data_IF_463659991905
#
_entry.id   IF_463659991905
#
_cell.length_a   1.000
_cell.length_b   1.000
_cell.length_c   1.000
_cell.angle_alpha   90.00
_cell.angle_beta   90.00
_cell.angle_gamma   90.00
#
_symmetry.space_group_name_H-M   'P 1'
#
loop_
_entity.id
_entity.type
_entity.pdbx_description
1 polymer ?
#
# COMPACT_ATOMS: atom_id res chain seq x y z
N UNK A 1 17.46 -38.18 10.96
CA UNK A 1 16.01 -38.48 10.65
C UNK A 1 15.26 -38.19 10.98
N UNK A 2 14.75 -37.44 10.85
CA UNK A 2 13.31 -37.16 10.07
C UNK A 2 12.54 -37.09 11.01
N UNK A 3 11.45 -36.22 11.42
CA UNK A 3 10.57 -35.12 10.93
C UNK A 3 10.35 -33.87 11.81
N UNK A 4 10.44 -32.40 11.69
CA UNK A 4 10.03 -31.77 12.41
C UNK A 4 8.33 -31.33 11.39
N UNK A 5 7.59 -31.46 12.02
CA UNK A 5 6.73 -31.25 11.11
C UNK A 5 6.08 -29.91 11.50
N UNK A 6 6.71 -28.72 10.86
CA UNK A 6 6.38 -27.59 10.30
C UNK A 6 4.94 -27.28 10.24
N UNK A 7 3.82 -27.42 11.37
CA UNK A 7 2.61 -26.72 11.29
C UNK A 7 2.61 -25.20 10.52
N UNK A 8 2.87 -25.06 8.94
CA UNK A 8 2.58 -24.10 8.86
C UNK A 8 0.68 -22.94 9.30
N UNK A 9 0.93 -22.66 10.63
CA UNK A 9 -0.11 -22.03 10.60
C UNK A 9 -0.70 -21.29 9.56
N UNK A 10 -1.51 -21.96 8.34
CA UNK A 10 -2.43 -21.28 7.72
C UNK A 10 -2.86 -20.06 8.39
N UNK A 11 -1.97 -19.04 8.29
CA UNK A 11 -3.48 -17.85 8.63
C UNK A 11 -4.44 -17.71 7.96
N UNK A 12 -5.39 -18.01 7.76
CA UNK A 12 -6.70 -18.14 7.15
C UNK A 12 -6.45 -16.20 6.46
N UNK A 13 -6.35 -16.18 5.52
CA UNK A 13 -6.57 -14.61 5.52
C UNK A 13 -7.82 -14.14 5.19
N UNK A 14 -8.34 -14.11 6.77
CA UNK A 14 -9.47 -13.85 6.79
C UNK A 14 -10.40 -12.24 6.30
N UNK A 15 -10.84 -12.61 4.60
CA UNK A 15 -11.10 -11.86 3.71
C UNK A 15 -12.23 -10.91 4.98
N UNK A 16 -11.62 -9.63 4.49
CA UNK A 16 -12.84 -8.66 5.43
C UNK A 16 -14.45 -9.21 4.74
N UNK A 17 -14.66 -9.67 3.75
CA UNK A 17 -15.94 -10.48 3.22
C UNK A 17 -17.35 -10.00 3.98
N UNK A 18 -17.91 -9.67 4.81
CA UNK A 18 -19.09 -10.25 5.44
C UNK A 18 -19.82 -11.41 5.09
N UNK A 19 -19.97 -12.48 5.72
CA UNK A 19 -20.78 -13.89 6.07
C UNK A 19 -22.30 -13.64 6.09
N UNK A 20 -22.49 -14.42 5.27
CA UNK A 20 -23.85 -14.52 4.90
C UNK A 20 -24.67 -15.49 6.05
N UNK A 21 -25.53 -15.12 6.71
CA UNK A 21 -26.40 -16.34 7.50
C UNK A 21 -27.52 -17.33 6.97
N UNK A 22 -27.85 -16.61 5.98
CA UNK A 22 -28.81 -17.34 5.24
C UNK A 22 -30.35 -16.92 5.89
N UNK A 23 -30.56 -16.23 7.15
CA UNK A 23 -31.49 -15.72 7.68
C UNK A 23 -31.49 -14.32 7.32
N UNK A 24 -32.73 -13.67 6.61
CA UNK A 24 -32.81 -11.85 5.97
C UNK A 24 -32.46 -11.52 7.04
N UNK A 25 -33.00 -11.62 8.46
CA UNK A 25 -32.87 -10.41 9.57
C UNK A 25 -31.93 -10.30 10.14
N UNK A 26 -30.83 -11.27 9.80
CA UNK A 26 -29.41 -11.44 10.54
C UNK A 26 -28.52 -10.74 9.38
N UNK A 27 -28.90 -10.94 8.06
CA UNK A 27 -28.06 -10.50 6.96
C UNK A 27 -28.33 -8.99 6.85
N UNK A 28 -29.65 -8.83 6.82
CA UNK A 28 -29.92 -6.97 7.07
C UNK A 28 -29.17 -6.25 7.84
N UNK A 29 -28.88 -6.74 9.32
CA UNK A 29 -28.07 -6.26 10.01
C UNK A 29 -26.60 -5.71 9.58
N UNK A 30 -25.98 -6.50 8.61
CA UNK A 30 -24.79 -6.02 8.15
C UNK A 30 -25.05 -5.38 6.42
N UNK A 31 -25.90 -5.47 6.16
CA UNK A 31 -26.00 -4.94 4.44
C UNK A 31 -25.74 -3.94 3.82
N UNK A 32 -25.97 -2.96 5.28
CA UNK A 32 -25.00 -1.54 4.92
C UNK A 32 -23.51 -1.75 4.82
N UNK A 33 -22.88 -2.53 5.19
CA UNK A 33 -21.34 -2.12 5.77
C UNK A 33 -20.38 -3.29 4.26
N UNK A 34 -21.22 -4.07 3.99
CA UNK A 34 -21.15 -4.77 3.00
C UNK A 34 -20.22 -4.65 2.10
N UNK A 35 -20.48 -3.33 0.76
CA UNK A 35 -19.80 -2.96 0.51
C UNK A 35 -18.54 -1.60 0.89
N UNK A 36 -18.53 -0.57 2.23
CA UNK A 36 -17.57 0.20 2.29
C UNK A 36 -16.69 -1.11 2.86
N UNK A 37 -16.79 -1.60 2.82
CA UNK A 37 -15.64 -2.96 3.46
C UNK A 37 -15.03 -3.84 2.15
N UNK A 38 -15.72 -4.30 1.64
CA UNK A 38 -15.15 -4.95 0.01
C UNK A 38 -14.34 -4.06 -0.44
N UNK A 39 -14.86 -2.46 -1.06
CA UNK A 39 -13.91 -1.42 -0.95
C UNK A 39 -12.51 -0.73 -0.04
N UNK A 40 -12.82 -0.49 0.94
CA UNK A 40 -11.74 -0.94 2.09
C UNK A 40 -10.74 -1.85 1.74
N UNK A 41 -11.20 -3.52 1.51
CA UNK A 41 -9.79 -4.37 1.55
C UNK A 41 -9.63 -4.19 0.08
N UNK A 42 -9.99 -3.97 -0.92
CA UNK A 42 -9.79 -3.83 -2.58
C UNK A 42 -8.81 -2.27 -2.66
N UNK A 43 -9.12 -1.16 -1.42
CA UNK A 43 -8.32 0.13 -1.85
C UNK A 43 -6.86 -0.62 -0.92
N UNK A 44 -6.90 -1.82 -0.04
CA UNK A 44 -5.73 -1.63 0.62
C UNK A 44 -4.96 -2.74 -0.16
N UNK A 45 -5.78 -3.49 -0.74
CA UNK A 45 -4.33 -4.60 -1.50
C UNK A 45 -3.74 -3.50 -2.87
N UNK A 46 -4.64 -2.89 -3.76
CA UNK A 46 -4.19 -1.74 -4.52
C UNK A 46 -3.07 -1.46 -3.84
N UNK A 47 -3.21 -0.21 -2.65
CA UNK A 47 -2.62 0.59 -2.69
C UNK A 47 -0.97 -0.50 -2.09
N UNK A 48 -1.35 -1.47 -1.36
CA UNK A 48 -0.01 -2.38 -0.81
C UNK A 48 0.54 -2.77 -2.08
N UNK A 49 0.02 -3.28 -3.42
CA UNK A 49 0.72 -3.70 -4.53
C UNK A 49 1.47 -2.74 -4.91
N UNK A 50 0.87 -1.47 -5.17
CA UNK A 50 1.82 -0.06 -5.82
C UNK A 50 2.80 0.75 -5.43
N UNK A 51 2.57 -0.25 -4.04
CA UNK A 51 3.44 0.57 -3.38
C UNK A 51 4.70 -0.90 -3.09
N UNK A 52 4.74 -2.10 -3.00
CA UNK A 52 5.42 -3.05 -3.28
C UNK A 52 6.46 -2.70 -4.95
N UNK A 53 5.22 -3.15 -5.54
CA UNK A 53 5.81 -2.96 -6.89
C UNK A 53 6.98 -1.47 -7.31
N UNK A 54 6.63 -0.46 -6.68
CA UNK A 54 7.33 0.48 -7.22
C UNK A 54 8.75 -0.06 -6.05
N UNK A 55 8.54 -0.23 -4.90
CA UNK A 55 10.27 -0.60 -4.25
C UNK A 55 11.04 -2.08 -5.06
N UNK A 56 9.98 -3.12 -5.06
CA UNK A 56 11.09 -4.05 -6.48
C UNK A 56 11.59 -3.15 -7.79
N UNK A 57 10.71 -2.30 -8.27
CA UNK A 57 11.22 -2.03 -9.17
C UNK A 57 12.82 -0.93 -8.73
N UNK A 58 12.72 -0.39 -7.80
CA UNK A 58 13.96 0.64 -7.21
C UNK A 58 14.86 -0.53 -6.47
N UNK A 59 14.66 -1.88 -6.47
CA UNK A 59 15.56 -2.63 -5.31
C UNK A 59 15.05 -2.48 -4.22
N UNK A 60 14.70 -1.82 -3.56
CA UNK A 60 14.62 -1.63 -2.33
C UNK A 60 13.43 -2.52 -1.53
N UNK A 61 12.92 -3.09 -2.17
CA UNK A 61 11.87 -4.59 -1.58
C UNK A 61 12.91 -5.75 -0.68
N UNK A 62 14.15 -5.35 -1.16
CA UNK A 62 14.73 -6.72 -0.39
C UNK A 62 15.53 -6.90 1.13
N UNK A 63 15.15 -5.15 1.09
CA UNK A 63 16.08 -4.27 2.43
C UNK A 63 14.93 -4.03 3.37
N UNK A 64 14.93 -4.72 4.49
CA UNK A 64 13.98 -3.92 5.42
C UNK A 64 14.24 -3.00 6.25
N UNK A 65 15.72 -2.00 5.79
CA UNK A 65 15.66 -0.92 6.54
C UNK A 65 15.32 0.26 5.40
N UNK A 66 14.66 -0.19 4.41
CA UNK A 66 15.18 1.13 3.18
C UNK A 66 13.36 1.41 3.47
N UNK A 67 12.96 2.77 3.28
CA UNK A 67 12.02 3.29 3.56
C UNK A 67 11.64 3.76 1.82
N UNK A 68 10.13 4.29 1.93
CA UNK A 68 9.86 4.41 0.32
C UNK A 68 10.66 6.08 0.00
N UNK A 69 11.41 6.73 0.81
CA UNK A 69 12.24 8.06 0.70
C UNK A 69 13.07 7.39 -0.36
N UNK A 70 13.81 6.30 0.25
CA UNK A 70 15.31 5.50 -0.64
C UNK A 70 15.06 5.02 -1.67
N UNK A 71 13.57 4.67 -2.01
CA UNK A 71 13.47 4.30 -3.45
C UNK A 71 12.92 5.45 -4.29
N UNK A 72 12.93 6.45 -3.68
CA UNK A 72 12.91 7.81 -4.60
C UNK A 72 13.94 8.59 -4.90
N UNK A 73 14.98 7.66 -4.01
CA UNK A 73 16.31 8.61 -4.26
C UNK A 73 17.07 7.31 -5.25
N UNK A 74 16.65 6.27 -5.56
CA UNK A 74 16.94 5.70 -5.74
C UNK A 74 16.43 5.40 -7.89
N UNK A 75 15.74 6.18 -7.19
CA UNK A 75 14.92 6.54 -8.81
C UNK A 75 15.70 7.64 -9.67
N UNK A 76 15.67 8.77 -8.50
CA UNK A 76 16.34 9.83 -9.13
C UNK A 76 18.23 9.18 -9.68
N UNK A 77 18.64 8.36 -9.22
CA UNK A 77 19.98 8.08 -9.47
C UNK A 77 19.89 6.93 -10.41
N UNK A 78 18.77 6.60 -10.80
CA UNK A 78 18.38 5.84 -12.16
C UNK A 78 17.85 6.71 -13.38
N UNK A 79 17.38 7.65 -13.11
CA UNK A 79 17.16 9.00 -13.83
C UNK A 79 18.74 9.54 -14.21
N UNK A 80 19.20 9.71 -13.08
CA UNK A 80 20.61 10.45 -13.39
C UNK A 80 21.75 10.05 -14.50
N UNK A 81 21.84 8.52 -13.98
CA UNK A 81 22.56 7.41 -14.74
C UNK A 81 21.98 7.68 -16.49
N UNK A 82 21.17 7.65 -16.48
CA UNK A 82 20.29 7.52 -18.11
C UNK A 82 20.40 9.20 -18.84
N UNK A 83 21.13 9.86 -18.21
CA UNK A 83 21.27 11.55 -18.65
C UNK A 83 23.20 11.50 -17.94
N UNK A 84 23.39 10.89 -17.63
CA UNK A 84 25.35 10.96 -17.25
C UNK A 84 25.29 12.11 -16.16
N UNK A 85 24.72 12.15 -15.56
CA UNK A 85 24.31 13.14 -14.40
C UNK A 85 23.53 14.39 -14.20
N UNK A 86 22.91 14.61 -15.67
CA UNK A 86 22.36 15.67 -16.36
C UNK A 86 20.99 15.41 -16.41
N UNK A 87 19.92 16.28 -15.56
CA UNK A 87 18.64 15.83 -15.57
C UNK A 87 17.77 16.57 -16.89
N UNK A 88 18.60 17.88 -17.38
CA UNK A 88 18.49 18.74 -18.36
C UNK A 88 18.03 17.56 -19.90
N UNK A 89 19.15 16.48 -19.93
CA UNK A 89 18.84 16.00 -20.94
C UNK A 89 17.92 15.19 -21.27
N UNK A 90 17.34 14.91 -20.13
CA UNK A 90 15.85 14.05 -20.05
C UNK A 90 14.49 14.84 -19.48
N UNK A 91 14.74 16.33 -19.82
CA UNK A 91 13.90 17.53 -19.25
C UNK A 91 12.94 17.13 -18.12
N UNK A 92 13.82 16.78 -17.17
CA UNK A 92 13.17 16.31 -15.57
C UNK A 92 12.92 17.57 -15.09
N UNK A 93 11.50 17.53 -14.39
CA UNK A 93 10.76 18.99 -14.12
C UNK A 93 9.78 18.12 -12.70
N UNK A 94 10.47 18.97 -11.29
CA UNK A 94 9.27 18.51 -10.02
C UNK A 94 8.18 19.61 -10.79
N UNK A 95 6.72 19.01 -10.29
CA UNK A 95 4.89 19.72 -10.03
C UNK A 95 4.89 19.18 -9.12
N UNK A 96 3.70 20.56 -8.82
CA UNK A 96 3.68 20.42 -7.31
C UNK A 96 2.76 19.31 -7.02
N UNK A 97 1.84 18.81 -8.15
CA UNK A 97 0.35 17.81 -8.69
C UNK A 97 0.69 17.09 -8.91
N UNK A 98 0.12 16.15 -9.42
CA UNK A 98 -0.09 14.97 -10.15
C UNK A 98 0.54 15.13 -11.40
N UNK A 99 1.65 14.32 -12.19
CA UNK A 99 2.20 13.45 -11.92
C UNK A 99 3.24 13.44 -10.49
N UNK A 100 3.53 14.84 -10.35
CA UNK A 100 5.03 15.38 -9.41
C UNK A 100 6.29 15.20 -10.01
N UNK A 101 6.28 14.17 -11.32
CA UNK A 101 7.54 14.15 -11.84
C UNK A 101 7.25 13.74 -13.32
N UNK A 102 7.87 14.66 -14.05
CA UNK A 102 7.12 14.94 -15.58
C UNK A 102 8.94 14.64 -16.34
N UNK A 103 8.89 13.70 -17.37
CA UNK A 103 10.21 13.69 -17.93
C UNK A 103 10.07 13.02 -19.10
N UNK A 104 10.97 13.57 -20.48
CA UNK A 104 10.72 12.75 -22.13
C UNK A 104 11.32 11.17 -21.77
N UNK A 105 10.58 10.29 -21.34
CA UNK A 105 10.92 9.15 -21.23
C UNK A 105 11.28 7.99 -22.37
N UNK A 106 11.14 8.56 -23.74
CA UNK A 106 12.35 7.78 -24.70
C UNK A 106 13.25 8.15 -24.54
N UNK A 107 14.00 9.63 -23.90
CA UNK A 107 15.83 9.36 -23.86
C UNK A 107 16.18 8.54 -22.36
N UNK A 108 14.87 7.88 -21.50
CA UNK A 108 15.22 6.79 -20.52
C UNK A 108 15.74 5.33 -21.25
N UNK A 109 16.60 4.68 -20.04
CA UNK A 109 16.85 3.04 -20.43
C UNK A 109 15.83 2.58 -20.06
N UNK A 110 15.65 1.31 -21.14
CA UNK A 110 14.15 0.86 -20.85
C UNK A 110 13.85 0.13 -19.07
N UNK A 111 14.94 -0.35 -18.65
CA UNK A 111 15.14 -0.32 -16.91
C UNK A 111 15.07 0.82 -16.32
N UNK A 112 14.74 1.97 -16.42
CA UNK A 112 14.37 2.97 -16.03
C UNK A 112 13.00 3.02 -16.03
N UNK A 113 12.66 3.16 -17.49
CA UNK A 113 11.17 3.33 -18.11
C UNK A 113 10.41 2.80 -16.96
N UNK A 114 10.49 1.35 -16.49
CA UNK A 114 9.71 0.57 -15.53
C UNK A 114 9.53 1.37 -14.21
N UNK A 115 10.06 1.67 -13.69
CA UNK A 115 10.60 2.51 -12.42
C UNK A 115 9.60 3.77 -12.56
N UNK A 116 9.98 4.22 -13.56
CA UNK A 116 8.76 5.74 -14.27
C UNK A 116 7.81 4.98 -14.28
N UNK A 117 7.08 4.04 -14.71
CA UNK A 117 5.93 3.62 -15.09
C UNK A 117 5.06 3.00 -13.51
N UNK A 118 6.20 2.20 -12.55
CA UNK A 118 5.75 2.13 -10.97
C UNK A 118 5.14 3.14 -10.29
N UNK A 119 6.28 4.38 -10.47
CA UNK A 119 5.48 5.50 -9.76
C UNK A 119 4.51 6.33 -10.16
N UNK A 120 4.53 6.28 -11.12
CA UNK A 120 2.85 7.04 -12.02
C UNK A 120 1.69 6.23 -11.66
N UNK A 121 2.12 4.72 -11.23
CA UNK A 121 0.67 3.84 -10.87
C UNK A 121 1.27 3.84 -9.28
N UNK A 122 1.63 3.97 -8.55
CA UNK A 122 2.04 4.49 -6.78
C UNK A 122 1.28 5.26 -6.83
N UNK A 123 1.23 6.65 -7.78
CA UNK A 123 1.04 8.12 -7.64
C UNK A 123 -0.77 7.85 -7.73
N UNK A 124 -1.09 7.90 -8.99
CA UNK A 124 -2.55 7.45 -9.81
C UNK A 124 -3.29 6.51 -8.07
N UNK A 125 -3.24 5.47 -7.69
CA UNK A 125 -3.47 4.26 -6.78
C UNK A 125 -3.22 4.76 -5.36
N UNK A 126 -2.25 6.03 -4.89
CA UNK A 126 -2.74 6.91 -3.76
C UNK A 126 -3.58 7.91 -3.90
N UNK A 127 -3.77 8.55 -4.80
CA UNK A 127 -4.69 9.85 -4.94
C UNK A 127 -5.74 9.29 -5.04
N UNK A 128 -6.55 7.95 -5.98
CA UNK A 128 -7.89 7.07 -5.83
C UNK A 128 -7.97 6.81 -4.32
N UNK A 129 -7.06 6.20 -3.45
CA UNK A 129 -7.21 5.80 -2.26
C UNK A 129 -7.59 6.89 -1.33
N UNK A 130 -6.52 8.10 -1.48
CA UNK A 130 -6.96 9.34 -0.55
C UNK A 130 -8.19 9.76 -1.04
N UNK A 131 -8.68 9.96 -2.41
CA UNK A 131 -10.53 10.68 -2.47
C UNK A 131 -11.46 9.74 -1.78
N UNK A 132 -10.93 8.43 -1.99
CA UNK A 132 -12.15 7.45 -1.42
C UNK A 132 -12.45 6.59 0.03
N UNK A 133 -11.25 7.30 0.64
CA UNK A 133 -10.29 7.00 2.47
C UNK A 133 -11.86 7.96 3.16
N UNK A 134 -12.07 8.77 3.37
CA UNK A 134 -12.48 9.42 3.94
C UNK A 134 -13.74 9.12 4.36
N UNK A 135 -14.99 9.26 3.25
CA UNK A 135 -15.90 8.55 2.54
C UNK A 135 -16.05 7.34 3.35
N UNK A 136 -15.02 6.42 2.97
CA UNK A 136 -15.34 4.31 3.91
C UNK A 136 -14.90 5.26 5.22
N UNK A 137 -13.71 5.64 5.50
CA UNK A 137 -13.85 5.66 6.92
C UNK A 137 -14.76 6.27 8.14
N UNK A 138 -15.81 7.20 7.29
CA UNK A 138 -16.65 7.46 7.99
C UNK A 138 -18.08 6.24 8.39
N UNK A 139 -18.53 5.72 6.90
CA UNK A 139 -19.31 4.60 7.17
C UNK A 139 -19.00 3.32 8.38
N UNK A 140 -17.25 3.03 8.14
CA UNK A 140 -17.21 1.88 8.79
C UNK A 140 -16.98 2.28 10.55
N UNK A 141 -16.83 3.49 10.65
CA UNK A 141 -16.75 4.19 12.21
C UNK A 141 -18.24 4.00 12.87
N UNK A 142 -19.41 4.64 12.04
CA UNK A 142 -21.12 5.08 12.01
C UNK A 142 -21.58 3.62 12.09
N UNK A 143 -20.85 2.66 11.78
CA UNK A 143 -21.45 1.00 11.52
C UNK A 143 -20.89 0.12 13.28
N UNK A 144 -19.52 0.46 13.10
CA UNK A 144 -19.28 0.18 14.54
C UNK A 144 -19.65 0.34 15.74
N UNK A 145 -20.31 1.83 15.42
CA UNK A 145 -20.92 2.26 17.03
C UNK A 145 -22.53 1.55 16.93
N UNK A 146 -23.13 1.55 15.54
CA UNK A 146 -24.00 0.83 15.77
C UNK A 146 -24.29 -1.01 16.01
N UNK A 147 -23.06 -1.21 15.44
CA UNK A 147 -23.09 -2.62 15.55
C UNK A 147 -22.79 -3.26 17.04
N UNK A 148 -22.77 -2.50 17.66
CA UNK A 148 -22.48 -2.95 19.43
C UNK A 148 -23.98 -3.69 20.16
N UNK A 149 -25.13 -3.15 19.65
CA UNK A 149 -26.15 -3.60 19.76
C UNK A 149 -26.50 -5.44 18.91
N UNK A 150 -25.86 -5.62 18.10
CA UNK A 150 -26.29 -6.74 16.87
C UNK A 150 -26.32 -8.01 17.59
N UNK A 151 -25.32 -8.13 18.78
CA UNK A 151 -25.20 -9.64 19.38
C UNK A 151 -26.24 -9.84 20.32
N UNK A 152 -26.89 -8.97 20.55
CA UNK A 152 -28.33 -9.06 21.05
C UNK A 152 -29.59 -8.89 20.50
N UNK A 153 -29.70 -8.42 19.12
CA UNK A 153 -30.22 -7.86 18.36
C UNK A 153 -30.27 -9.61 17.81
N UNK A 154 -29.18 -10.33 16.97
CA UNK A 154 -29.15 -11.79 16.89
C UNK A 154 -29.77 -12.04 17.67
N UNK A 155 -30.01 -12.42 18.92
CA UNK A 155 -30.15 -12.95 20.24
C UNK A 155 -32.09 -13.15 19.99
N UNK A 156 -32.40 -12.04 19.92
CA UNK A 156 -33.85 -11.82 19.39
C UNK A 156 -34.27 -12.27 18.50
N UNK A 157 -33.49 -12.04 17.29
CA UNK A 157 -34.04 -12.84 15.85
C UNK A 157 -34.47 -14.29 16.15
N UNK A 158 -32.99 -14.74 16.74
CA UNK A 158 -33.22 -16.32 16.97
C UNK A 158 -34.30 -16.99 18.04
N UNK A 159 -34.70 -15.73 18.68
CA UNK A 159 -36.25 -16.32 19.64
C UNK A 159 -36.99 -15.69 18.91
N UNK A 160 -37.04 -14.91 18.06
CA UNK A 160 -38.35 -14.59 17.33
C UNK A 160 -38.79 -15.12 16.44
N UNK A 161 -37.85 -15.51 15.28
CA UNK A 161 -37.93 -17.14 14.70
C UNK A 161 -38.18 -18.39 15.07
N UNK A 162 -37.74 -18.70 16.38
CA UNK A 162 -38.59 -19.89 16.89
C UNK A 162 -37.23 -21.11 16.44
N UNK A 163 -35.44 -20.51 16.35
CA UNK A 163 -35.00 -20.93 15.48
C UNK A 163 -34.80 -22.67 16.86
N UNK A 164 -34.02 -23.09 15.96
CA UNK A 164 -34.01 -24.56 16.78
C UNK A 164 -31.95 -24.02 17.56
N UNK A 165 -31.48 -25.46 18.08
CA UNK A 165 -30.25 -24.74 18.94
C UNK A 165 -29.22 -24.61 17.71
N UNK A 166 -29.52 -25.41 16.56
CA UNK A 166 -27.86 -25.21 15.93
C UNK A 166 -28.43 -23.60 15.06
N UNK A 167 -29.35 -23.31 14.89
CA UNK A 167 -29.55 -22.21 13.83
C UNK A 167 -29.50 -20.98 14.75
N UNK A 168 -30.13 -21.07 16.11
CA UNK A 168 -29.68 -19.99 16.91
C UNK A 168 -28.33 -19.57 16.93
N UNK A 169 -27.38 -21.08 17.38
CA UNK A 169 -25.98 -21.39 17.37
C UNK A 169 -25.22 -20.93 16.17
N UNK A 170 -25.79 -21.10 15.26
CA UNK A 170 -25.39 -20.38 14.07
C UNK A 170 -25.64 -19.12 13.57
N UNK A 171 -26.93 -18.23 14.15
CA UNK A 171 -26.86 -16.89 13.85
C UNK A 171 -25.99 -16.13 14.64
N UNK A 172 -25.83 -16.68 15.89
CA UNK A 172 -24.68 -15.92 17.10
C UNK A 172 -23.36 -16.47 16.38
N UNK A 173 -22.88 -16.96 15.93
CA UNK A 173 -21.45 -17.15 15.38
C UNK A 173 -21.26 -16.41 14.14
N UNK A 174 -21.91 -16.02 13.35
CA UNK A 174 -22.18 -15.21 12.08
C UNK A 174 -22.42 -13.93 12.28
N UNK A 175 -22.45 -13.52 13.52
CA UNK A 175 -23.00 -12.19 13.80
C UNK A 175 -21.49 -11.93 14.46
N UNK A 176 -21.17 -12.68 15.44
CA UNK A 176 -19.74 -12.77 15.69
C UNK A 176 -18.35 -12.72 15.22
N UNK A 177 -18.49 -13.78 13.92
CA UNK A 177 -17.74 -12.93 13.32
C UNK A 177 -17.67 -12.13 12.08
N UNK A 178 -18.68 -11.41 11.65
CA UNK A 178 -18.40 -10.39 11.00
C UNK A 178 -18.66 -8.91 11.96
N UNK A 179 -18.67 -9.08 13.32
CA UNK A 179 -18.23 -8.05 14.38
C UNK A 179 -16.44 -8.37 14.47
N UNK A 180 -15.25 -9.44 14.51
CA UNK A 180 -14.84 -9.63 14.06
C UNK A 180 -13.98 -9.08 12.93
N UNK A 181 -14.81 -8.95 11.85
CA UNK A 181 -13.95 -8.73 10.34
C UNK A 181 -14.31 -6.76 10.50
N UNK A 182 -15.27 -6.08 10.95
CA UNK A 182 -15.02 -4.86 11.40
C UNK A 182 -14.27 -3.89 12.23
N UNK A 183 -13.91 -4.90 13.15
CA UNK A 183 -13.05 -5.10 14.10
C UNK A 183 -11.35 -4.99 13.42
N UNK A 184 -11.05 -6.02 12.37
CA UNK A 184 -10.51 -5.60 11.28
C UNK A 184 -10.01 -4.82 9.99
N UNK A 185 -11.46 -4.45 9.98
CA UNK A 185 -11.74 -3.08 9.10
C UNK A 185 -11.21 -1.45 9.32
N UNK A 186 -11.34 -1.60 11.00
CA UNK A 186 -10.67 -0.30 11.76
C UNK A 186 -9.55 -0.29 11.65
N UNK A 187 -8.57 -1.70 12.06
CA UNK A 187 -7.20 -1.72 11.54
C UNK A 187 -6.46 -1.71 10.35
N UNK A 188 -7.34 -2.40 9.32
CA UNK A 188 -6.66 -2.35 7.98
C UNK A 188 -7.27 -0.30 7.48
N UNK A 189 -8.20 0.40 8.09
CA UNK A 189 -8.29 1.99 7.83
C UNK A 189 -7.05 2.54 8.32
N UNK A 190 -6.29 2.07 9.61
CA UNK A 190 -5.69 2.91 10.24
C UNK A 190 -4.35 2.34 9.54
N UNK A 191 -4.03 1.30 9.14
CA UNK A 191 -2.85 0.74 8.59
C UNK A 191 -2.94 1.53 6.73
N UNK A 192 -4.17 1.27 5.95
CA UNK A 192 -3.90 2.10 4.76
C UNK A 192 -3.57 3.98 5.41
N UNK A 193 -4.42 4.57 6.34
CA UNK A 193 -3.71 6.24 6.56
C UNK A 193 -2.18 6.24 6.88
N UNK A 194 -2.00 5.36 7.24
CA UNK A 194 -0.17 5.40 7.90
C UNK A 194 0.45 5.05 6.12
N UNK A 195 0.21 4.51 5.43
CA UNK A 195 0.69 4.50 4.22
C UNK A 195 0.34 5.61 3.37
N UNK A 196 -1.00 6.07 2.90
CA UNK A 196 -0.95 7.74 2.78
C UNK A 196 0.10 8.63 3.06
N UNK A 197 0.14 8.50 4.70
CA UNK A 197 0.70 9.68 5.16
C UNK A 197 2.55 9.40 4.33
N UNK A 198 2.77 8.26 5.13
CA UNK A 198 4.45 7.52 4.19
C UNK A 198 4.58 7.97 2.73
N UNK A 199 3.73 7.65 2.05
CA UNK A 199 3.67 8.20 0.53
C UNK A 199 4.03 9.84 0.62
N UNK A 200 2.71 10.65 0.59
CA UNK A 200 2.68 11.86 1.17
C UNK A 200 4.16 12.81 1.40
N UNK A 201 4.65 11.93 2.87
CA UNK A 201 5.79 12.33 3.51
C UNK A 201 7.18 12.85 2.55
N UNK A 202 7.08 11.56 1.62
CA UNK A 202 7.91 10.54 0.70
C UNK A 202 7.73 11.67 -0.79
N UNK A 203 6.75 12.07 -1.15
CA UNK A 203 6.56 13.17 -2.44
C UNK A 203 6.91 14.21 -1.50
N UNK A 204 6.78 15.22 -0.32
CA UNK A 204 7.64 16.05 0.17
C UNK A 204 9.31 16.30 -0.01
N UNK A 205 9.79 15.04 0.36
CA UNK A 205 11.24 14.67 0.54
C UNK A 205 11.90 14.42 -0.72
N UNK A 206 10.39 14.03 -2.32
CA UNK A 206 11.14 14.53 -3.06
C UNK A 206 11.63 15.80 -3.51
N UNK A 207 10.68 16.99 -3.12
CA UNK A 207 10.88 18.45 -3.30
C UNK A 207 12.18 18.76 -2.20
N UNK A 208 12.00 18.54 -1.58
CA UNK A 208 13.10 18.76 -0.91
C UNK A 208 14.38 18.52 -1.49
N UNK A 209 14.37 17.07 -1.50
CA UNK A 209 15.67 16.29 -2.37
C UNK A 209 16.21 17.36 -3.45
N UNK A 210 14.98 17.69 -4.15
CA UNK A 210 15.38 17.73 -5.39
C UNK A 210 15.58 19.60 -5.07
N UNK A 211 15.41 20.10 -4.52
CA UNK A 211 16.06 21.69 -4.15
C UNK A 211 17.23 21.52 -3.54
N UNK A 212 17.64 20.95 -2.78
CA UNK A 212 19.03 20.82 -2.13
C UNK A 212 20.21 20.62 -3.25
N UNK A 213 20.86 21.56 -3.31
CA UNK A 213 22.02 21.22 -4.05
C UNK A 213 22.94 20.37 -3.57
N UNK A 214 23.24 20.36 -2.01
CA UNK A 214 24.40 19.10 -1.97
C UNK A 214 23.47 17.80 -2.18
N UNK A 215 22.21 17.63 -2.20
CA UNK A 215 21.49 16.15 -2.69
C UNK A 215 21.83 15.60 -3.91
N UNK A 216 21.10 16.96 -4.85
CA UNK A 216 21.47 16.77 -6.12
C UNK A 216 22.96 16.11 -7.10
N UNK A 217 23.63 17.09 -5.83
CA UNK A 217 25.14 16.86 -6.51
C UNK A 217 25.50 15.64 -6.08
N UNK A 218 25.39 14.78 -4.79
CA UNK A 218 25.41 13.75 -4.30
C UNK A 218 24.74 12.42 -5.64
N UNK A 219 23.54 12.90 -6.00
CA UNK A 219 22.31 12.30 -7.23
C UNK A 219 23.57 11.89 -8.03
N UNK A 220 23.57 13.51 -8.69
CA UNK A 220 24.34 13.34 -10.02
C UNK A 220 25.84 12.53 -9.78
N UNK A 221 26.96 12.16 -8.75
CA UNK A 221 27.93 12.00 -8.93
C UNK A 221 27.29 10.56 -8.74
N UNK A 222 26.61 10.00 -7.88
CA UNK A 222 26.52 8.17 -7.87
C UNK A 222 25.67 7.93 -9.51
N UNK A 223 25.00 8.96 -10.24
CA UNK A 223 24.43 8.57 -11.68
C UNK A 223 25.38 8.92 -12.43
N UNK A 224 26.32 9.26 -12.37
CA UNK A 224 27.78 9.33 -13.37
C UNK A 224 28.48 7.80 -12.75
N UNK A 225 28.82 7.86 -11.87
CA UNK A 225 29.61 6.56 -11.57
C UNK A 225 29.23 5.01 -12.20
N UNK A 226 27.74 5.24 -11.86
CA UNK A 226 26.73 3.96 -12.33
C UNK A 226 26.93 3.84 -14.05
N UNK A 227 27.09 4.93 -14.96
CA UNK A 227 26.79 5.19 -15.93
C UNK A 227 27.90 4.57 -16.79
N UNK A 228 28.99 5.22 -16.18
CA UNK A 228 30.51 4.62 -16.28
C UNK A 228 30.69 3.55 -16.38
N UNK A 229 30.36 2.27 -15.03
CA UNK A 229 30.71 0.75 -14.67
C UNK A 229 29.49 0.47 -16.01
N UNK A 230 28.85 1.11 -16.63
CA UNK A 230 27.38 0.03 -17.34
C UNK A 230 26.31 -0.45 -16.71
N UNK A 231 26.17 -0.16 -15.22
CA UNK A 231 25.05 -1.16 -14.32
C UNK A 231 24.10 -0.68 -14.04
N UNK A 232 23.15 -1.04 -14.96
CA UNK A 232 21.55 0.06 -15.18
C UNK A 232 20.78 -1.07 -13.72
N UNK A 233 21.06 -1.74 -13.31
CA UNK A 233 20.18 -2.74 -12.78
C UNK A 233 19.54 -2.32 -11.15
N UNK A 234 18.20 -2.06 -11.18
CA UNK A 234 17.74 -2.03 -9.84
C UNK A 234 19.26 -2.24 -8.30
N UNK A 235 19.21 -3.86 -8.45
CA UNK A 235 20.06 -3.88 -7.53
C UNK A 235 21.50 -3.03 -7.58
N UNK A 236 21.94 -3.49 -8.66
CA UNK A 236 23.11 -2.32 -8.35
C UNK A 236 23.24 -0.83 -8.24
N UNK A 237 22.10 -0.25 -8.45
CA UNK A 237 21.17 1.21 -8.12
C UNK A 237 21.27 1.29 -7.11
N UNK A 238 20.81 0.28 -6.03
CA UNK A 238 20.27 0.11 -4.97
C UNK A 238 21.63 -0.38 -4.01
N UNK A 239 22.06 -1.30 -4.19
CA UNK A 239 23.72 -1.59 -3.66
C UNK A 239 24.93 -0.25 -3.72
N UNK A 240 24.78 0.55 -4.95
CA UNK A 240 25.85 1.93 -5.09
C UNK A 240 25.44 2.82 -4.16
N UNK A 241 23.78 3.12 -3.93
CA UNK A 241 23.56 3.65 -2.98
C UNK A 241 23.59 3.31 -1.66
N UNK A 242 23.76 2.20 -1.25
CA UNK A 242 23.76 1.78 0.40
C UNK A 242 25.17 2.29 0.62
N UNK A 243 26.08 1.73 -0.65
CA UNK A 243 27.55 1.93 0.21
C UNK A 243 28.25 2.97 0.04
N UNK A 244 26.99 3.80 -0.63
CA UNK A 244 27.89 4.95 -0.39
C UNK A 244 27.09 5.97 1.24
N UNK A 245 26.22 5.75 1.67
CA UNK A 245 25.47 6.10 2.67
C UNK A 245 25.13 5.35 4.37
N UNK A 246 26.15 4.30 4.15
CA UNK A 246 25.89 3.66 5.38
C UNK A 246 27.48 2.53 5.55
N UNK A 247 28.35 3.01 4.87
CA UNK A 247 30.21 2.47 4.93
C UNK A 247 30.88 3.94 5.89
N UNK A 248 30.30 4.25 6.96
CA UNK A 248 31.40 4.50 8.02
C UNK A 248 32.12 3.79 8.56
#
# INVERSE_FOLDING_TARGET
MGCGSSKMKASVLLTMRINVSGISEVDQLFANIVEPINMLDSLSQNLDAAFQNFQISTGTFSHKLFKLSDSITIMLIAYSSSCNGNFNKINLKLKSENPYIELNQILLKMEHKEIFSTWNILIETYLETSSKLNQISEQILEFNETSRSYPDQAKEIANNLELDAIGAATTIRCVGINLEKLRMANKTLNELKNMLNEIKESIEELQRKFSSQAELEKIHRIGREIHDEKRFSPKDLCRKYYDSTHVE
#
